data_IF_619708636578
#
_entry.id   IF_619708636578
#
_cell.length_a   1.000
_cell.length_b   1.000
_cell.length_c   1.000
_cell.angle_alpha   90.00
_cell.angle_beta   90.00
_cell.angle_gamma   90.00
#
_symmetry.space_group_name_H-M   'P 1'
#
loop_
_entity.id
_entity.type
_entity.pdbx_description
1 polymer ?
#
# COMPACT_ATOMS: atom_id res chain seq x y z
N UNK A 1 -7.50 -0.06 -1.17
CA UNK A 1 -8.75 -0.61 -0.29
C UNK A 1 -8.07 -0.79 1.07
N UNK A 2 -7.41 -2.02 0.93
CA UNK A 2 -7.29 -2.72 2.48
C UNK A 2 -6.29 -2.16 3.34
N UNK A 3 -5.67 -1.16 2.50
CA UNK A 3 -4.53 -0.53 4.05
C UNK A 3 -5.32 1.03 4.53
N UNK A 4 -6.27 0.97 3.60
CA UNK A 4 -7.10 2.34 4.13
C UNK A 4 -7.93 1.50 5.74
N UNK A 5 -8.85 0.67 5.24
CA UNK A 5 -9.52 0.04 6.46
C UNK A 5 -8.44 -0.45 7.12
N UNK A 6 -7.54 -0.93 7.19
CA UNK A 6 -6.58 -1.16 8.47
C UNK A 6 -6.12 0.13 9.44
N UNK A 7 -5.53 1.27 8.27
CA UNK A 7 -5.57 2.64 9.00
C UNK A 7 -6.43 3.26 9.52
N UNK A 8 -7.50 3.28 9.23
CA UNK A 8 -8.75 4.25 9.64
C UNK A 8 -9.83 3.22 10.75
N UNK A 9 -9.89 1.80 10.84
CA UNK A 9 -10.54 1.23 11.68
C UNK A 9 -9.86 0.34 12.27
N UNK A 10 -8.79 0.24 12.25
CA UNK A 10 -7.75 -1.21 13.19
C UNK A 10 -7.11 -0.20 13.85
N UNK A 11 -6.03 0.93 13.06
CA UNK A 11 -5.49 1.70 13.66
C UNK A 11 -4.24 0.39 14.05
N UNK A 12 -3.39 0.45 13.21
CA UNK A 12 -2.58 -0.07 14.49
C UNK A 12 -1.47 0.18 14.09
N UNK A 13 -0.26 -0.23 15.30
CA UNK A 13 0.51 0.89 15.95
C UNK A 13 2.16 0.36 14.81
N UNK A 14 1.98 -1.02 13.68
CA UNK A 14 2.82 -1.18 12.66
C UNK A 14 2.34 -2.19 11.84
N UNK A 15 2.48 -2.02 10.68
CA UNK A 15 2.07 -2.34 9.13
C UNK A 15 3.28 -2.96 8.39
N UNK A 16 3.36 -4.21 8.25
CA UNK A 16 4.51 -4.66 7.59
C UNK A 16 3.72 -5.10 6.11
N UNK A 17 4.15 -4.85 5.23
CA UNK A 17 3.67 -5.07 3.73
C UNK A 17 5.04 -5.63 3.14
N UNK A 18 4.51 -6.80 2.65
CA UNK A 18 5.54 -7.52 1.09
C UNK A 18 5.51 -7.69 -0.26
N UNK A 19 5.69 -7.99 -1.07
CA UNK A 19 5.73 -7.37 -2.53
C UNK A 19 5.65 -5.82 -3.07
N UNK A 20 5.71 -5.70 -4.35
CA UNK A 20 5.32 -4.68 -4.72
C UNK A 20 6.28 -3.66 -4.73
N UNK A 21 7.66 -3.97 -4.35
CA UNK A 21 9.03 -3.23 -4.26
C UNK A 21 9.92 -3.61 -5.33
N UNK A 22 9.91 -4.24 -6.28
CA UNK A 22 10.51 -4.52 -7.37
C UNK A 22 10.70 -2.92 -8.26
N UNK A 23 11.56 -3.53 -9.41
CA UNK A 23 11.29 -2.09 -10.26
C UNK A 23 10.07 -2.65 -11.81
N UNK A 24 9.24 -3.37 -11.83
CA UNK A 24 8.50 -3.36 -12.32
C UNK A 24 8.03 -2.50 -12.43
N UNK A 25 8.02 -1.75 -13.80
CA UNK A 25 6.81 -1.14 -14.68
C UNK A 25 5.03 -0.71 -13.90
N UNK A 26 4.73 -2.06 -13.24
CA UNK A 26 3.66 -2.03 -12.31
C UNK A 26 3.81 -1.69 -10.82
N UNK A 27 5.16 -1.73 -10.86
CA UNK A 27 5.77 -1.60 -9.05
C UNK A 27 6.22 0.22 -9.17
N UNK A 28 6.41 0.96 -10.37
CA UNK A 28 7.23 2.67 -10.35
C UNK A 28 5.67 2.89 -10.58
N UNK A 29 4.73 2.49 -11.01
CA UNK A 29 3.48 3.24 -11.36
C UNK A 29 3.19 3.88 -10.16
N UNK A 30 3.25 5.20 -10.24
CA UNK A 30 2.68 5.88 -8.86
C UNK A 30 1.08 5.13 -8.97
N UNK A 31 0.28 5.01 -8.45
CA UNK A 31 -1.02 4.37 -8.07
C UNK A 31 -2.05 5.61 -7.61
N UNK A 32 -1.82 6.95 -8.13
CA UNK A 32 -2.42 8.27 -7.90
C UNK A 32 -2.48 8.98 -8.72
N UNK A 33 -3.03 9.18 -9.85
CA UNK A 33 -3.92 10.24 -10.28
C UNK A 33 -5.10 9.80 -11.17
N UNK A 34 -6.59 9.48 -10.90
CA UNK A 34 -7.30 9.82 -11.64
C UNK A 34 -8.41 9.34 -10.87
#
# INVERSE_FOLDING_TARGET
EALLKLCDEIRPNLILATGGTGISPDDIKPEVTS
#
